data_IF_239106020531
#
_entry.id   IF_239106020531
#
_cell.length_a   1.000
_cell.length_b   1.000
_cell.length_c   1.000
_cell.angle_alpha   90.00
_cell.angle_beta   90.00
_cell.angle_gamma   90.00
#
_symmetry.space_group_name_H-M   'P 1'
#
loop_
_entity.id
_entity.type
_entity.pdbx_description
1 polymer ?
#
# COMPACT_ATOMS: atom_id res chain seq x y z
N UNK A 1 8.32 -65.22 25.18
CA UNK A 1 8.28 -64.16 25.86
C UNK A 1 7.95 -62.40 25.16
N UNK A 2 8.58 -62.72 23.90
CA UNK A 2 9.20 -62.08 22.84
C UNK A 2 8.13 -61.06 21.89
N UNK A 3 7.26 -62.22 21.60
CA UNK A 3 6.24 -61.67 20.40
C UNK A 3 5.10 -60.98 20.60
N UNK A 4 5.26 -59.84 22.19
CA UNK A 4 4.55 -59.12 22.42
C UNK A 4 4.78 -57.72 22.35
N UNK A 5 6.32 -57.53 22.41
CA UNK A 5 6.82 -56.61 22.27
C UNK A 5 7.24 -55.40 20.72
N UNK A 6 6.85 -56.26 20.05
CA UNK A 6 7.44 -55.88 18.21
C UNK A 6 5.71 -55.24 18.37
N UNK A 7 4.89 -55.43 18.24
CA UNK A 7 3.29 -54.28 18.23
C UNK A 7 3.18 -53.40 18.92
N UNK A 8 3.38 -53.07 20.08
CA UNK A 8 3.61 -52.06 20.37
C UNK A 8 4.70 -50.60 20.03
N UNK A 9 5.98 -51.01 19.44
CA UNK A 9 6.67 -50.45 18.37
C UNK A 9 6.50 -49.87 16.94
N UNK A 10 5.38 -50.68 16.71
CA UNK A 10 4.89 -50.07 15.10
C UNK A 10 3.47 -49.39 15.68
N UNK A 11 2.91 -49.44 16.81
CA UNK A 11 2.10 -48.09 16.93
C UNK A 11 2.64 -46.71 17.37
N UNK A 12 3.57 -46.71 17.67
CA UNK A 12 4.41 -45.50 17.69
C UNK A 12 4.64 -44.88 16.38
N UNK A 13 5.22 -45.62 15.49
CA UNK A 13 5.77 -45.09 14.31
C UNK A 13 4.63 -44.30 13.06
N UNK A 14 3.11 -44.91 14.00
CA UNK A 14 2.03 -44.27 13.25
C UNK A 14 1.75 -42.84 13.41
N UNK A 15 2.02 -42.46 14.42
CA UNK A 15 1.42 -40.77 14.92
C UNK A 15 2.46 -39.91 14.29
N UNK A 16 3.25 -40.44 13.76
CA UNK A 16 4.55 -39.22 13.13
C UNK A 16 4.06 -38.87 11.77
N UNK A 17 3.10 -38.74 10.86
CA UNK A 17 2.70 -38.78 9.78
C UNK A 17 2.08 -37.49 9.64
N UNK A 18 1.21 -37.03 10.80
CA UNK A 18 0.29 -35.58 11.05
C UNK A 18 0.59 -34.58 10.71
N UNK A 19 2.10 -34.54 9.96
CA UNK A 19 2.86 -33.10 10.66
C UNK A 19 2.78 -32.23 8.57
N UNK A 20 2.33 -33.38 8.01
CA UNK A 20 2.89 -32.84 6.28
C UNK A 20 1.85 -32.00 6.01
N UNK A 21 0.39 -32.65 5.71
CA UNK A 21 -0.76 -31.55 5.69
C UNK A 21 -1.13 -30.31 6.06
N UNK A 22 -0.95 -30.28 7.67
CA UNK A 22 -0.81 -29.57 8.72
C UNK A 22 0.25 -28.08 7.99
N UNK A 23 1.19 -28.12 7.38
CA UNK A 23 2.37 -27.12 6.65
C UNK A 23 1.72 -26.71 5.59
N UNK A 24 0.86 -27.66 3.99
CA UNK A 24 0.59 -27.34 3.28
C UNK A 24 -0.28 -26.56 3.53
N UNK A 25 -1.76 -26.86 4.42
CA UNK A 25 -2.58 -26.28 4.46
C UNK A 25 -2.56 -24.53 4.96
N UNK A 26 -1.29 -24.98 5.67
CA UNK A 26 -0.54 -23.44 6.36
C UNK A 26 -0.20 -22.74 5.65
N UNK A 27 0.57 -22.73 4.76
CA UNK A 27 0.80 -22.39 3.30
C UNK A 27 0.13 -21.49 2.51
N UNK A 28 -1.01 -22.58 2.13
CA UNK A 28 -1.78 -22.13 1.60
C UNK A 28 -3.04 -20.83 2.30
N UNK A 29 -3.03 -21.20 3.54
CA UNK A 29 -4.35 -19.85 4.14
C UNK A 29 -3.23 -19.46 3.91
N UNK A 30 -1.85 -18.96 4.38
CA UNK A 30 -0.71 -17.60 3.98
C UNK A 30 -0.73 -17.06 2.95
N UNK A 31 -0.75 -17.55 2.25
CA UNK A 31 -0.53 -17.48 0.25
C UNK A 31 -2.46 -16.33 0.20
N UNK A 32 -3.07 -17.23 0.48
CA UNK A 32 -4.80 -16.35 0.08
C UNK A 32 -4.66 -14.97 0.79
N UNK A 33 -4.42 -15.33 2.54
CA UNK A 33 -4.15 -14.44 3.10
C UNK A 33 -3.17 -12.97 2.35
N UNK A 34 -2.15 -13.44 2.19
CA UNK A 34 -1.15 -12.44 1.64
C UNK A 34 -1.68 -11.89 0.10
N UNK A 35 -2.03 -12.48 -0.86
CA UNK A 35 -3.07 -12.44 -1.86
C UNK A 35 -4.06 -11.15 -1.64
N UNK A 36 -5.14 -11.37 -0.73
CA UNK A 36 -6.40 -10.61 -0.26
C UNK A 36 -5.68 -9.05 0.21
N UNK A 37 -4.70 -8.68 1.58
CA UNK A 37 -3.73 -8.30 1.67
C UNK A 37 -3.07 -7.23 0.60
N UNK A 38 -2.71 -7.58 -0.51
CA UNK A 38 -2.12 -6.85 -1.61
C UNK A 38 -3.46 -6.62 -2.10
N UNK A 39 -4.47 -7.08 -2.50
CA UNK A 39 -5.65 -6.36 -3.46
C UNK A 39 -6.42 -5.04 -2.46
N UNK A 40 -6.64 -5.57 -0.97
CA UNK A 40 -7.28 -4.46 -0.39
C UNK A 40 -6.03 -3.34 0.01
N UNK A 41 -4.99 -3.42 -0.38
CA UNK A 41 -4.23 -2.18 -0.05
C UNK A 41 -4.02 -1.43 -1.44
N UNK A 42 -4.10 -2.31 -2.86
CA UNK A 42 -4.24 -1.14 -4.15
C UNK A 42 -5.68 -0.99 -4.22
N UNK A 43 -6.62 -1.06 -3.16
CA UNK A 43 -7.87 -0.40 -3.27
C UNK A 43 -7.74 0.72 -2.30
N UNK A 44 -7.32 0.56 -1.11
CA UNK A 44 -6.98 1.43 -0.70
C UNK A 44 -6.32 2.75 -1.08
N UNK A 45 -5.06 2.33 -1.53
CA UNK A 45 -4.08 3.37 -2.19
C UNK A 45 -4.84 4.39 -3.32
N UNK A 46 -5.55 3.55 -4.11
CA UNK A 46 -6.54 4.18 -5.24
C UNK A 46 -7.77 5.03 -4.82
N UNK A 47 -8.40 4.39 -3.50
CA UNK A 47 -9.38 5.49 -2.99
C UNK A 47 -8.89 6.51 -2.43
N UNK A 48 -7.60 6.77 -1.58
CA UNK A 48 -6.82 8.13 -1.40
C UNK A 48 -6.18 8.87 -2.27
N UNK A 49 -5.56 8.35 -3.44
CA UNK A 49 -5.68 9.08 -5.01
C UNK A 49 -7.10 9.54 -5.23
N UNK A 50 -8.19 9.04 -5.32
CA UNK A 50 -9.21 9.36 -5.97
C UNK A 50 -9.80 10.50 -4.58
N UNK A 51 -9.32 10.14 -3.34
CA UNK A 51 -10.17 11.07 -2.71
C UNK A 51 -9.26 12.44 -2.40
N UNK A 52 -8.03 12.38 -2.59
CA UNK A 52 -7.29 13.26 -2.82
C UNK A 52 -7.71 14.58 -3.83
N UNK A 53 -7.61 13.61 -5.28
CA UNK A 53 -7.80 14.63 -6.76
C UNK A 53 -8.76 15.19 -5.92
N UNK A 54 -9.84 14.62 -6.07
CA UNK A 54 -11.69 15.48 -5.60
C UNK A 54 -11.35 16.56 -4.86
N UNK A 55 -10.64 16.11 -3.75
CA UNK A 55 -10.57 17.33 -2.78
C UNK A 55 -9.79 18.26 -3.25
N UNK A 56 -8.37 18.32 -4.18
CA UNK A 56 -8.19 19.49 -4.07
C UNK A 56 -8.55 20.20 -5.51
N UNK A 57 -9.43 19.13 -6.54
CA UNK A 57 -10.63 19.93 -7.56
C UNK A 57 -11.18 20.98 -6.42
N UNK A 58 -11.50 20.60 -5.27
CA UNK A 58 -12.77 21.17 -4.91
C UNK A 58 -12.00 22.34 -4.02
N UNK A 59 -10.32 22.80 -4.18
CA UNK A 59 -9.66 23.88 -3.67
C UNK A 59 -9.23 23.49 -2.19
N UNK A 60 -9.05 22.42 -1.79
CA UNK A 60 -9.23 21.86 -0.68
C UNK A 60 -7.75 21.02 -0.60
N UNK A 61 -7.30 20.90 0.52
CA UNK A 61 -5.24 20.26 0.84
C UNK A 61 -5.74 19.57 2.07
N UNK A 62 -6.67 19.22 3.00
CA UNK A 62 -6.64 19.09 4.36
C UNK A 62 -5.82 17.07 4.43
N UNK A 63 -6.64 16.64 3.03
CA UNK A 63 -6.34 15.34 2.92
C UNK A 63 -5.54 15.09 2.74
N UNK A 64 -4.53 15.76 1.06
CA UNK A 64 -2.71 15.66 0.71
C UNK A 64 -2.50 16.06 1.96
N UNK A 65 -2.65 16.91 2.43
CA UNK A 65 -1.62 17.39 3.83
C UNK A 65 -1.28 16.40 5.35
N UNK A 66 -2.45 16.18 5.59
CA UNK A 66 -2.98 14.97 6.61
C UNK A 66 -2.38 13.55 6.17
N UNK A 67 -1.84 13.67 4.84
CA UNK A 67 -1.21 12.00 4.31
C UNK A 67 0.32 12.10 4.06
N UNK A 68 0.64 13.46 4.37
CA UNK A 68 2.16 13.26 4.03
C UNK A 68 2.86 13.35 5.87
N UNK A 69 3.59 12.40 5.39
CA UNK A 69 4.34 11.71 6.74
C UNK A 69 5.91 12.30 6.69
N UNK A 70 6.50 13.58 6.19
CA UNK A 70 7.44 14.09 6.35
C UNK A 70 7.48 15.35 6.90
N UNK A 71 7.74 15.60 8.20
CA UNK A 71 6.96 17.00 9.11
C UNK A 71 7.93 18.17 8.49
N UNK A 72 9.07 18.12 7.89
CA UNK A 72 9.55 19.29 7.35
C UNK A 72 9.58 19.49 5.96
N UNK A 73 8.98 18.82 5.30
CA UNK A 73 8.54 19.31 3.95
C UNK A 73 7.04 19.44 3.59
N UNK A 74 6.12 18.78 4.72
CA UNK A 74 4.91 19.21 4.79
C UNK A 74 4.58 20.49 5.07
N UNK A 75 5.30 21.29 5.74
CA UNK A 75 5.26 22.53 6.26
C UNK A 75 6.01 23.35 4.66
N UNK A 76 6.88 22.89 3.97
CA UNK A 76 7.23 23.72 2.92
C UNK A 76 5.85 23.23 1.44
N UNK A 77 5.42 22.24 1.56
CA UNK A 77 4.53 21.92 0.80
C UNK A 77 2.84 22.32 1.06
N UNK A 78 2.43 22.47 2.26
CA UNK A 78 1.55 22.83 2.45
C UNK A 78 1.34 24.78 2.10
N UNK A 79 2.94 25.32 2.56
CA UNK A 79 2.37 26.50 2.38
C UNK A 79 2.56 26.44 0.44
N UNK A 80 3.13 26.07 0.06
CA UNK A 80 3.01 26.21 -1.52
C UNK A 80 1.66 26.27 -2.21
N UNK A 81 1.36 25.12 -1.65
CA UNK A 81 -0.32 24.54 -2.13
C UNK A 81 -0.94 25.34 -2.25
N UNK A 82 -1.38 26.50 -0.55
CA UNK A 82 -1.90 27.79 -0.37
C UNK A 82 -1.82 28.91 -0.92
N UNK A 83 -0.99 28.85 -1.79
CA UNK A 83 -0.87 29.85 -3.16
C UNK A 83 -1.58 29.82 -4.39
N UNK A 84 -2.10 28.52 -4.51
CA UNK A 84 -2.53 28.04 -5.69
C UNK A 84 -3.64 28.09 -5.41
N UNK A 85 -5.14 28.17 -6.61
CA UNK A 85 -6.32 27.70 -6.82
C UNK A 85 -6.72 26.36 -7.52
N UNK A 86 -6.29 25.63 -6.98
CA UNK A 86 -6.65 23.77 -7.30
C UNK A 86 -7.85 23.87 -8.58
N UNK A 87 -8.96 24.59 -7.71
CA UNK A 87 -10.38 24.45 -8.95
C UNK A 87 -10.15 24.61 -10.76
N UNK A 88 -9.31 25.17 -10.76
CA UNK A 88 -8.92 25.77 -12.25
C UNK A 88 -7.21 24.95 -12.74
N UNK A 89 -7.29 23.80 -11.91
CA UNK A 89 -6.38 22.50 -12.32
C UNK A 89 -7.37 21.48 -12.70
N UNK A 90 -6.65 20.87 -13.86
CA UNK A 90 -7.08 19.30 -14.27
C UNK A 90 -5.62 18.44 -13.65
N UNK A 91 -5.94 17.45 -12.25
CA UNK A 91 -5.23 16.84 -11.77
C UNK A 91 -5.28 15.21 -12.50
N UNK A 92 -4.33 14.60 -12.83
CA UNK A 92 -4.20 13.10 -13.32
C UNK A 92 -2.99 12.46 -13.03
N UNK A 93 -2.98 11.20 -12.79
CA UNK A 93 -2.23 10.38 -12.42
C UNK A 93 -1.97 8.64 -13.50
N UNK A 94 -0.64 8.56 -13.03
CA UNK A 94 -0.54 7.22 -13.66
C UNK A 94 -1.03 6.24 -12.61
N UNK A 95 -1.24 4.96 -13.01
CA UNK A 95 -1.44 4.07 -11.87
C UNK A 95 -0.10 3.42 -11.01
N UNK A 96 -0.56 3.53 -9.70
CA UNK A 96 0.44 3.14 -8.65
C UNK A 96 0.82 1.97 -8.89
N UNK A 97 2.73 2.04 -9.04
CA UNK A 97 3.23 0.50 -9.07
C UNK A 97 3.55 0.15 -7.35
N UNK A 98 3.08 -1.14 -6.91
CA UNK A 98 3.04 -1.09 -5.64
C UNK A 98 3.62 -2.05 -5.59
N UNK A 99 4.73 -2.25 -4.62
CA UNK A 99 5.56 -3.20 -4.05
C UNK A 99 5.79 -3.28 -2.38
N UNK A 100 4.90 -4.55 -2.19
CA UNK A 100 4.35 -4.80 -0.61
C UNK A 100 3.44 -3.79 0.10
N UNK A 101 4.48 -3.22 0.99
CA UNK A 101 3.89 -2.04 2.18
C UNK A 101 4.60 -0.51 1.27
N UNK A 102 5.50 -0.79 0.18
CA UNK A 102 5.72 0.95 -0.81
C UNK A 102 4.65 0.89 -1.87
N UNK A 103 4.38 1.90 -2.25
CA UNK A 103 3.90 2.64 -3.85
C UNK A 103 4.80 3.48 -4.56
N UNK A 104 4.45 3.86 -5.55
CA UNK A 104 4.67 5.28 -6.45
C UNK A 104 4.32 5.34 -7.37
N UNK A 105 3.51 6.71 -7.51
CA UNK A 105 3.00 7.30 -9.24
C UNK A 105 3.64 8.38 -9.81
N UNK A 106 3.40 8.73 -10.94
CA UNK A 106 3.38 9.90 -11.22
C UNK A 106 2.11 11.05 -11.23
N UNK A 107 2.25 11.96 -10.76
CA UNK A 107 1.32 12.82 -10.93
C UNK A 107 1.14 14.23 -11.76
N UNK A 108 0.44 14.79 -12.31
CA UNK A 108 0.34 15.91 -13.54
C UNK A 108 -0.22 16.99 -12.88
N UNK A 109 0.08 17.83 -12.44
CA UNK A 109 -0.68 19.13 -12.50
C UNK A 109 -0.87 20.00 -13.93
N UNK A 110 -1.89 20.03 -14.36
CA UNK A 110 -2.21 21.05 -15.76
C UNK A 110 -2.91 22.24 -15.11
N UNK A 111 -2.13 23.66 -15.50
CA UNK A 111 -2.98 24.77 -15.16
C UNK A 111 -2.63 25.26 -16.83
N UNK A 112 -3.88 26.13 -16.75
CA UNK A 112 -3.59 26.27 -19.08
C UNK A 112 -2.74 25.39 -19.67
N UNK A 113 -1.75 25.92 -20.43
CA UNK A 113 -0.93 25.01 -20.88
C UNK A 113 -0.09 24.53 -20.50
N UNK A 114 0.34 24.79 -19.34
CA UNK A 114 1.48 24.26 -18.34
C UNK A 114 1.43 22.92 -17.82
N UNK A 115 2.09 21.97 -17.68
CA UNK A 115 1.88 20.73 -17.08
C UNK A 115 3.16 20.63 -16.40
N UNK A 116 3.14 20.60 -14.63
CA UNK A 116 3.77 19.89 -13.65
C UNK A 116 4.18 18.55 -13.59
N UNK A 117 5.16 17.83 -13.57
CA UNK A 117 4.92 16.25 -13.20
C UNK A 117 5.93 16.20 -11.74
N UNK A 118 5.05 15.35 -10.88
CA UNK A 118 5.46 15.02 -9.40
C UNK A 118 5.75 13.76 -9.40
N UNK A 119 6.79 13.03 -8.81
CA UNK A 119 6.96 11.08 -8.41
C UNK A 119 6.30 11.96 -7.04
N UNK A 120 5.11 11.25 -6.78
CA UNK A 120 5.36 10.59 -5.46
C UNK A 120 5.43 9.16 -4.98
N UNK A 121 5.89 9.06 -4.06
CA UNK A 121 5.91 7.97 -3.24
C UNK A 121 5.41 7.70 -2.10
N UNK A 122 5.07 6.16 -1.93
CA UNK A 122 3.90 6.07 -0.68
C UNK A 122 4.65 5.12 0.43
N UNK A 123 4.12 4.85 1.48
CA UNK A 123 4.43 4.01 2.55
C UNK A 123 2.65 3.06 3.22
N UNK A 124 2.83 2.31 3.84
CA UNK A 124 1.95 1.73 4.13
C UNK A 124 2.45 1.43 5.57
N UNK A 125 1.23 2.31 6.34
CA UNK A 125 1.58 2.50 7.79
C UNK A 125 0.57 2.66 8.51
N UNK A 126 -0.11 1.81 9.76
CA UNK A 126 -0.75 1.46 10.29
C UNK A 126 -2.08 1.02 9.82
N UNK A 127 -1.76 0.57 8.38
CA UNK A 127 -3.11 0.60 7.50
C UNK A 127 -3.91 1.64 7.03
N UNK A 128 -2.64 2.91 6.77
CA UNK A 128 -3.36 3.91 6.26
C UNK A 128 -1.87 4.18 5.23
N UNK A 129 -2.15 4.49 3.79
CA UNK A 129 -0.95 4.95 3.00
C UNK A 129 -0.43 6.20 3.15
N UNK A 130 0.94 6.54 3.43
CA UNK A 130 1.22 7.89 3.81
C UNK A 130 2.42 7.85 2.39
N UNK A 131 2.21 9.40 2.26
CA UNK A 131 3.09 9.71 1.51
C UNK A 131 4.55 10.07 2.16
N UNK A 132 5.36 9.84 1.08
CA UNK A 132 6.79 9.68 1.91
C UNK A 132 7.74 10.19 1.00
N UNK A 133 7.41 10.44 0.02
CA UNK A 133 8.11 11.37 -1.61
C UNK A 133 7.31 11.56 -2.01
N UNK A 134 7.89 13.29 -2.17
CA UNK A 134 6.81 14.20 -3.13
C UNK A 134 8.59 15.22 -4.10
N UNK A 135 8.47 14.54 -5.40
CA UNK A 135 9.49 15.66 -5.90
C UNK A 135 9.34 15.95 -7.24
N UNK A 136 9.52 17.03 -7.56
CA UNK A 136 9.05 17.25 -9.43
C UNK A 136 10.02 17.00 -10.10
N UNK A 137 9.66 16.60 -11.33
CA UNK A 137 10.01 15.95 -12.31
C UNK A 137 10.46 16.80 -13.18
N UNK A 138 11.71 17.07 -13.01
CA UNK A 138 12.76 17.98 -14.14
C UNK A 138 12.90 16.87 -15.81
#
# INVERSE_FOLDING_TARGET
MFKKISVLLILLLTVSCSNIEKKDSLNNQKMSQDFYEKIQNEKLLNELLTNIKNELEKNKTNLFTSSIDMPMKKRFITNELNMYDFSKMNISYTKPIISNKRAENTVAFRFDEQITYFKIGYELKNKEWKIVEFEERR
#
